data_IF_721190246552
#
_entry.id   IF_721190246552
#
_cell.length_a   1.000
_cell.length_b   1.000
_cell.length_c   1.000
_cell.angle_alpha   90.00
_cell.angle_beta   90.00
_cell.angle_gamma   90.00
#
_symmetry.space_group_name_H-M   'P 1'
#
loop_
_entity.id
_entity.type
_entity.pdbx_description
1 polymer ?
#
# COMPACT_ATOMS: atom_id res chain seq x y z
N UNK A 1 -11.08 8.08 11.87
CA UNK A 1 -10.23 7.51 10.80
C UNK A 1 -8.32 8.30 10.51
N UNK A 2 -8.73 9.05 11.60
CA UNK A 2 -7.11 9.81 11.09
C UNK A 2 -5.90 9.26 12.85
N UNK A 3 -5.31 8.59 12.78
CA UNK A 3 -3.96 8.07 13.20
C UNK A 3 -3.98 6.81 12.71
N UNK A 4 -4.40 5.88 12.55
CA UNK A 4 -4.24 4.93 12.18
C UNK A 4 -3.40 4.49 11.59
N UNK A 5 -2.70 3.84 12.21
CA UNK A 5 -1.00 3.60 11.75
C UNK A 5 -0.83 3.00 10.14
N UNK A 6 -1.45 2.42 9.60
CA UNK A 6 -1.94 1.73 8.53
C UNK A 6 -2.29 2.64 6.93
N UNK A 7 -3.21 4.10 7.57
CA UNK A 7 -2.81 4.94 6.91
C UNK A 7 -1.72 6.20 5.91
N UNK A 8 -0.92 5.92 7.26
CA UNK A 8 0.58 6.37 7.04
C UNK A 8 1.36 5.65 6.19
N UNK A 9 1.26 3.99 6.68
CA UNK A 9 1.60 3.12 5.94
C UNK A 9 1.65 3.58 4.17
N UNK A 10 0.19 3.24 3.72
CA UNK A 10 0.01 3.47 2.22
C UNK A 10 0.05 4.56 1.80
N UNK A 11 0.21 5.65 2.76
CA UNK A 11 0.80 7.00 1.84
C UNK A 11 2.69 6.73 1.64
N UNK A 12 3.01 6.37 2.77
CA UNK A 12 4.33 6.37 2.76
C UNK A 12 5.22 5.25 1.33
N UNK A 13 3.84 4.09 1.29
CA UNK A 13 4.69 3.11 0.46
C UNK A 13 3.65 3.43 -0.88
N UNK A 14 2.94 4.06 -1.13
CA UNK A 14 2.37 4.41 -2.23
C UNK A 14 1.25 3.64 -3.01
N UNK A 15 0.51 3.25 -1.78
CA UNK A 15 -0.85 2.02 -1.90
C UNK A 15 -1.88 2.65 -1.68
N UNK A 16 -2.10 4.40 -1.54
CA UNK A 16 -3.21 4.42 -0.56
C UNK A 16 -4.34 4.71 -1.87
N UNK A 17 -4.11 5.03 -3.21
CA UNK A 17 -5.37 4.94 -4.10
C UNK A 17 -4.66 4.24 -5.71
N UNK A 18 -5.59 4.36 -6.61
CA UNK A 18 -5.30 3.15 -8.37
C UNK A 18 -4.05 4.47 -8.56
N UNK A 19 -4.03 5.58 -8.59
CA UNK A 19 -3.05 6.28 -9.03
C UNK A 19 -1.85 6.29 -8.75
N UNK A 20 -1.74 5.91 -7.53
CA UNK A 20 -0.40 6.13 -6.57
C UNK A 20 0.27 4.42 -7.26
N UNK A 21 -0.85 3.07 -7.34
CA UNK A 21 -0.43 2.32 -7.49
C UNK A 21 0.47 1.70 -9.17
N UNK A 22 -0.88 2.55 -9.97
CA UNK A 22 -0.20 2.85 -11.56
C UNK A 22 0.73 3.22 -11.44
N UNK A 23 1.27 4.24 -10.81
CA UNK A 23 3.01 5.17 -10.87
C UNK A 23 3.82 4.59 -10.78
N UNK A 24 3.44 3.87 -9.07
CA UNK A 24 4.69 2.83 -8.07
C UNK A 24 5.01 1.57 -8.65
N UNK A 25 4.22 0.79 -8.80
CA UNK A 25 3.61 -0.70 -8.33
C UNK A 25 3.74 -0.98 -10.03
N UNK A 26 3.19 0.11 -10.77
CA UNK A 26 3.04 -0.71 -12.42
C UNK A 26 1.26 -1.69 -12.10
N UNK A 27 0.59 -1.03 -11.23
CA UNK A 27 -0.79 -1.65 -11.10
C UNK A 27 -1.97 -0.83 -11.69
N UNK A 28 -2.55 -1.37 -12.87
CA UNK A 28 -3.17 -0.17 -13.88
C UNK A 28 -5.01 0.46 -12.86
N UNK A 29 -4.97 1.19 -12.85
CA UNK A 29 -6.14 1.79 -12.64
C UNK A 29 -7.30 1.32 -13.37
N UNK A 30 -8.72 1.39 -12.64
CA UNK A 30 -9.78 1.26 -13.31
C UNK A 30 -9.85 -0.70 -13.95
N UNK A 31 -9.53 -1.11 -13.27
CA UNK A 31 -9.29 -2.59 -13.32
C UNK A 31 -9.52 -3.07 -11.83
N UNK A 32 -10.10 -4.46 -11.07
CA UNK A 32 -9.71 -4.96 -10.40
C UNK A 32 -8.81 -5.35 -10.01
N UNK A 33 -8.49 -5.30 -8.37
CA UNK A 33 -7.29 -6.15 -8.06
C UNK A 33 -7.27 -7.34 -8.21
N UNK A 34 -6.47 -8.11 -8.76
CA UNK A 34 -6.00 -9.36 -8.21
C UNK A 34 -5.84 -10.09 -7.13
N UNK A 35 -6.48 -11.17 -6.59
CA UNK A 35 -5.96 -11.69 -5.46
C UNK A 35 -4.46 -11.29 -4.80
N UNK A 36 -3.14 -11.70 -6.16
CA UNK A 36 -2.36 -11.58 -5.49
C UNK A 36 -1.54 -9.88 -5.80
N UNK A 37 -2.25 -8.84 -6.64
CA UNK A 37 -1.98 -7.47 -6.11
C UNK A 37 -2.21 -7.10 -5.13
N UNK A 38 -3.35 -7.51 -3.97
CA UNK A 38 -3.98 -7.46 -2.84
C UNK A 38 -2.63 -7.80 -2.19
N UNK A 39 -2.43 -9.07 -1.97
CA UNK A 39 -1.62 -9.41 -1.22
C UNK A 39 -0.36 -9.28 -1.68
N UNK A 40 0.24 -8.50 -2.55
CA UNK A 40 1.52 -7.41 -2.51
C UNK A 40 1.35 -6.56 -1.69
N UNK A 41 0.35 -5.82 -2.04
CA UNK A 41 0.07 -4.49 -1.64
C UNK A 41 -0.38 -4.82 0.35
N UNK A 42 -0.61 -5.30 0.32
CA UNK A 42 -0.17 -6.08 2.18
C UNK A 42 0.57 -5.71 2.72
N UNK A 43 1.72 -6.56 1.69
CA UNK A 43 3.19 -7.14 2.12
C UNK A 43 3.60 -6.06 2.14
N UNK A 44 3.60 -4.89 1.09
CA UNK A 44 4.50 -4.01 1.21
C UNK A 44 4.13 -3.00 2.32
N UNK A 45 2.67 -2.38 2.80
CA UNK A 45 1.93 -1.78 3.95
C UNK A 45 2.74 -2.41 4.88
N UNK A 46 2.53 -3.88 5.34
CA UNK A 46 2.84 -4.33 6.82
C UNK A 46 4.44 -4.24 6.68
N UNK A 47 5.29 -4.21 5.63
CA UNK A 47 6.79 -4.12 5.87
C UNK A 47 7.40 -3.46 6.37
N UNK A 48 6.60 -1.75 6.03
CA UNK A 48 6.99 -0.02 5.75
C UNK A 48 6.54 -0.01 7.60
N UNK A 49 5.19 -0.67 8.22
CA UNK A 49 5.01 -0.81 9.29
C UNK A 49 6.00 -1.29 10.43
N UNK A 50 6.18 -2.89 9.94
CA UNK A 50 7.63 -3.43 10.40
C UNK A 50 8.58 -2.54 11.09
N UNK A 51 9.05 -2.03 9.93
CA UNK A 51 10.50 -1.06 9.79
C UNK A 51 9.96 -0.08 10.68
N UNK A 52 9.35 0.87 10.72
CA UNK A 52 8.43 1.54 11.55
C UNK A 52 8.40 1.48 12.56
N UNK A 53 7.97 0.46 13.21
CA UNK A 53 7.76 -0.25 14.50
C UNK A 53 9.08 -0.41 15.78
N UNK A 54 9.86 -1.24 14.68
CA UNK A 54 11.42 -1.39 15.55
C UNK A 54 12.34 -0.48 15.13
N UNK A 55 12.19 0.82 14.57
CA UNK A 55 12.93 1.94 14.84
C UNK A 55 12.99 2.78 16.00
#
# INVERSE_FOLDING_TARGET
MRGHPVFIAQHATATCCRGCLAKWHNIPHGVQLTAQQQQYIVSVIHHWLVLQMNA
#
